data_IF_609774195032
#
_entry.id   IF_609774195032
#
_cell.length_a   1.000
_cell.length_b   1.000
_cell.length_c   1.000
_cell.angle_alpha   90.00
_cell.angle_beta   90.00
_cell.angle_gamma   90.00
#
_symmetry.space_group_name_H-M   'P 1'
#
loop_
_entity.id
_entity.type
_entity.pdbx_description
1 polymer ?
#
# COMPACT_ATOMS: atom_id res chain seq x y z
N UNK A 1 27.52 33.48 -16.24
CA UNK A 1 25.91 32.81 -15.99
C UNK A 1 25.50 33.48 -14.66
N UNK A 2 24.80 34.84 -14.24
CA UNK A 2 23.79 35.00 -13.16
C UNK A 2 23.57 34.38 -11.97
N UNK A 3 23.41 34.67 -10.97
CA UNK A 3 22.65 33.70 -9.88
C UNK A 3 21.40 33.31 -10.59
N UNK A 4 20.51 34.21 -10.60
CA UNK A 4 18.82 34.21 -11.32
C UNK A 4 19.09 32.89 -12.37
N UNK A 5 19.63 32.97 -13.43
CA UNK A 5 19.99 31.50 -14.10
C UNK A 5 20.25 30.07 -13.50
N UNK A 6 21.27 30.44 -12.55
CA UNK A 6 21.21 29.01 -12.04
C UNK A 6 20.08 28.11 -10.55
N UNK A 7 19.29 29.69 -10.43
CA UNK A 7 18.07 28.97 -9.63
C UNK A 7 16.66 29.31 -10.68
N UNK A 8 16.65 29.11 -11.93
CA UNK A 8 15.69 28.60 -12.83
C UNK A 8 15.94 27.64 -13.25
N UNK A 9 17.48 27.31 -13.64
CA UNK A 9 17.69 26.21 -14.12
C UNK A 9 17.32 24.90 -13.27
N UNK A 10 17.61 25.07 -11.64
CA UNK A 10 17.39 24.35 -10.98
C UNK A 10 15.96 24.28 -10.63
N UNK A 11 14.72 24.90 -11.18
CA UNK A 11 13.59 24.67 -10.65
C UNK A 11 13.45 23.73 -11.85
N UNK A 12 13.39 23.75 -13.27
CA UNK A 12 13.20 23.17 -14.46
C UNK A 12 13.52 22.31 -14.09
N UNK A 13 14.56 21.47 -13.62
CA UNK A 13 15.66 20.76 -13.23
C UNK A 13 14.88 18.94 -12.02
N UNK A 14 14.25 20.10 -11.68
CA UNK A 14 13.36 20.00 -10.14
C UNK A 14 12.14 19.14 -10.60
N UNK A 15 11.63 20.22 -11.57
CA UNK A 15 10.22 20.60 -12.33
C UNK A 15 10.13 18.77 -12.85
N UNK A 16 10.78 18.63 -13.57
CA UNK A 16 11.11 17.61 -14.77
C UNK A 16 11.61 16.31 -13.90
N UNK A 17 12.31 16.38 -13.02
CA UNK A 17 12.45 14.81 -12.09
C UNK A 17 11.36 14.59 -11.22
N UNK A 18 10.05 15.53 -11.03
CA UNK A 18 9.25 15.26 -10.61
C UNK A 18 7.88 15.00 -11.54
N UNK A 19 8.34 15.06 -12.73
CA UNK A 19 7.37 14.90 -13.70
C UNK A 19 7.85 13.57 -14.04
N UNK A 20 8.95 12.74 -14.17
CA UNK A 20 9.43 11.46 -14.71
C UNK A 20 9.16 10.85 -13.67
N UNK A 21 8.81 11.42 -12.43
CA UNK A 21 8.89 9.81 -11.22
C UNK A 21 7.33 10.02 -11.31
N UNK A 22 6.35 11.06 -11.56
CA UNK A 22 5.15 11.06 -11.07
C UNK A 22 4.62 10.13 -12.45
N UNK A 23 5.38 10.08 -13.91
CA UNK A 23 4.99 9.12 -15.13
C UNK A 23 5.12 7.90 -14.59
N UNK A 24 6.50 7.54 -13.88
CA UNK A 24 7.11 6.00 -13.74
C UNK A 24 6.11 5.74 -12.61
N UNK A 25 5.43 6.02 -11.53
CA UNK A 25 4.50 5.90 -10.62
C UNK A 25 3.17 5.26 -11.18
N UNK A 26 2.77 6.44 -12.63
CA UNK A 26 1.38 6.32 -12.99
C UNK A 26 1.66 5.11 -13.57
N UNK A 27 2.42 4.83 -14.50
CA UNK A 27 2.84 3.43 -15.30
C UNK A 27 2.74 2.39 -14.39
N UNK A 28 3.83 2.65 -13.38
CA UNK A 28 3.22 1.26 -12.23
C UNK A 28 1.84 0.82 -11.66
N UNK A 29 1.35 2.04 -11.37
CA UNK A 29 -0.10 2.06 -11.02
C UNK A 29 -0.88 1.36 -12.13
N UNK A 30 -0.85 2.09 -13.53
CA UNK A 30 -1.70 1.24 -14.47
C UNK A 30 -1.63 -0.41 -14.46
N UNK A 31 -0.17 -0.32 -14.85
CA UNK A 31 0.47 -2.17 -15.01
C UNK A 31 -0.24 -3.33 -13.81
N UNK A 32 0.12 -2.38 -12.55
CA UNK A 32 -0.69 -3.11 -11.37
C UNK A 32 -2.03 -3.57 -11.53
N UNK A 33 -2.60 -2.67 -11.89
CA UNK A 33 -4.38 -2.74 -12.48
C UNK A 33 -4.44 -3.69 -13.09
N UNK A 34 -4.06 -4.07 -14.21
CA UNK A 34 -3.92 -5.22 -15.35
C UNK A 34 -3.74 -6.42 -14.68
N UNK A 35 -2.20 -6.37 -13.26
CA UNK A 35 -2.12 -7.65 -13.06
C UNK A 35 -3.24 -7.92 -11.60
N UNK A 36 -3.51 -7.26 -11.11
CA UNK A 36 -4.62 -7.08 -10.39
C UNK A 36 -5.88 -8.00 -11.21
N UNK A 37 -6.19 -7.61 -12.10
CA UNK A 37 -7.58 -7.89 -12.65
C UNK A 37 -7.15 -9.71 -13.22
N UNK A 38 -6.30 -9.98 -13.75
CA UNK A 38 -5.61 -10.95 -14.20
C UNK A 38 -5.67 -11.99 -13.45
N UNK A 39 -4.90 -11.42 -11.56
CA UNK A 39 -4.64 -12.35 -11.21
C UNK A 39 -6.15 -12.72 -10.31
N UNK A 40 -7.06 -12.26 -10.17
CA UNK A 40 -8.39 -12.02 -9.54
C UNK A 40 -9.27 -12.73 -10.57
N UNK A 41 -9.34 -13.02 -11.91
CA UNK A 41 -9.88 -13.16 -12.74
C UNK A 41 -10.19 -14.74 -12.95
N UNK A 42 -9.15 -15.28 -12.27
CA UNK A 42 -9.08 -17.09 -12.86
C UNK A 42 -9.12 -17.82 -11.70
N UNK A 43 -10.05 -17.44 -10.34
CA UNK A 43 -10.31 -18.20 -9.21
C UNK A 43 -11.67 -18.65 -9.61
N UNK A 44 -11.21 -19.85 -8.85
CA UNK A 44 -12.47 -20.61 -8.55
C UNK A 44 -13.79 -20.08 -7.54
N UNK A 45 -15.01 -20.62 -7.86
CA UNK A 45 -15.98 -20.24 -7.78
C UNK A 45 -15.98 -20.25 -5.61
N UNK A 46 -15.70 -21.41 -5.60
CA UNK A 46 -15.36 -21.85 -4.16
C UNK A 46 -14.26 -20.89 -3.37
N UNK A 47 -14.05 -20.24 -3.90
CA UNK A 47 -12.71 -19.56 -3.18
C UNK A 47 -12.63 -17.77 -3.26
N UNK A 48 -13.98 -17.51 -3.58
CA UNK A 48 -14.27 -15.99 -3.95
C UNK A 48 -14.48 -15.52 -2.32
N UNK A 49 -15.20 -15.95 -1.59
CA UNK A 49 -15.06 -15.66 0.17
C UNK A 49 -13.80 -15.77 0.63
N UNK A 50 -12.97 -16.75 0.83
CA UNK A 50 -11.72 -16.52 1.52
C UNK A 50 -10.53 -15.65 0.50
N UNK A 51 -10.74 -15.64 -0.96
CA UNK A 51 -10.38 -14.12 -1.63
C UNK A 51 -10.61 -12.98 -1.45
N UNK A 52 -11.80 -12.93 -0.56
CA UNK A 52 -12.36 -11.46 -0.57
C UNK A 52 -11.97 -11.24 1.36
N UNK A 53 -11.47 -12.24 2.00
CA UNK A 53 -11.02 -12.17 3.44
C UNK A 53 -9.47 -12.05 3.00
N UNK A 54 -8.66 -12.85 2.08
CA UNK A 54 -7.12 -12.22 1.79
C UNK A 54 -6.95 -10.36 1.45
N UNK A 55 -7.56 -9.97 0.49
CA UNK A 55 -7.90 -8.69 -0.25
C UNK A 55 -8.13 -8.07 1.17
N UNK A 56 -8.84 -8.22 1.95
CA UNK A 56 -8.81 -7.42 3.41
C UNK A 56 -7.68 -7.54 4.11
N UNK A 57 -6.87 -8.28 4.18
CA UNK A 57 -5.57 -8.33 4.89
C UNK A 57 -4.76 -7.53 4.26
N UNK A 58 -4.94 -8.06 2.45
CA UNK A 58 -3.49 -7.09 1.79
C UNK A 58 -3.68 -5.59 1.86
N UNK A 59 -4.98 -5.26 1.96
CA UNK A 59 -5.56 -3.53 1.76
C UNK A 59 -4.84 -2.91 3.30
N UNK A 60 -4.35 -4.03 4.50
CA UNK A 60 -3.10 -3.01 5.47
C UNK A 60 -1.93 -2.83 4.87
N UNK A 61 -1.39 -2.23 3.53
CA UNK A 61 -0.53 -1.96 3.20
C UNK A 61 -0.47 -0.20 3.54
N UNK A 62 -1.53 0.19 4.51
CA UNK A 62 -1.68 1.63 4.47
C UNK A 62 -0.74 1.92 6.21
N UNK A 63 0.15 0.62 6.69
CA UNK A 63 0.90 0.61 7.59
C UNK A 63 1.87 0.60 7.52
N UNK A 64 2.57 1.19 5.82
CA UNK A 64 3.13 1.81 5.75
C UNK A 64 3.31 3.55 5.51
N UNK A 65 2.18 3.59 5.54
CA UNK A 65 2.02 5.40 5.79
C UNK A 65 2.05 5.43 7.55
N UNK A 66 1.65 4.44 7.58
CA UNK A 66 1.19 5.08 9.50
C UNK A 66 2.64 4.86 10.52
N UNK A 67 3.76 4.20 9.64
CA UNK A 67 4.34 4.14 10.03
C UNK A 67 5.41 5.45 10.14
N UNK A 68 5.38 5.89 8.61
CA UNK A 68 6.10 7.31 8.26
C UNK A 68 4.94 8.38 8.63
N UNK A 69 3.91 8.69 9.24
CA UNK A 69 3.65 9.23 10.18
C UNK A 69 3.67 9.13 11.65
N UNK A 70 4.12 8.03 12.14
CA UNK A 70 4.43 7.88 13.66
C UNK A 70 6.29 8.23 14.10
N UNK A 71 6.83 8.50 12.51
CA UNK A 71 8.41 8.56 12.43
C UNK A 71 8.88 9.67 13.18
N UNK A 72 8.45 10.79 12.99
CA UNK A 72 9.15 12.04 14.37
C UNK A 72 9.24 11.76 15.33
N UNK A 73 10.24 12.50 15.49
CA UNK A 73 10.57 12.03 16.89
C UNK A 73 9.95 13.38 17.50
N UNK A 74 9.49 14.29 17.51
CA UNK A 74 8.77 15.37 18.15
C UNK A 74 6.85 14.96 18.68
N UNK A 75 6.73 15.06 20.11
CA UNK A 75 5.46 15.07 19.82
C UNK A 75 3.87 15.88 19.37
N UNK A 76 3.77 15.10 18.09
CA UNK A 76 3.26 16.19 17.44
C UNK A 76 1.86 15.37 17.34
N UNK A 77 0.63 15.92 16.88
CA UNK A 77 -0.77 15.52 15.97
C UNK A 77 -0.39 14.19 15.33
N UNK A 78 0.45 14.57 14.53
CA UNK A 78 0.68 13.22 13.34
C UNK A 78 1.16 12.10 14.08
N UNK A 79 1.84 12.22 14.95
CA UNK A 79 2.68 11.01 15.61
C UNK A 79 1.37 10.23 16.76
N UNK A 80 0.85 10.94 17.10
CA UNK A 80 -0.34 10.27 17.81
C UNK A 80 -1.64 9.46 16.92
N UNK A 81 -1.67 10.18 16.12
CA UNK A 81 -2.71 9.84 14.66
C UNK A 81 -1.67 8.66 13.77
N UNK A 82 -0.56 8.51 13.98
CA UNK A 82 0.54 7.44 13.29
C UNK A 82 0.35 6.56 14.27
N UNK A 83 0.51 7.04 15.34
CA UNK A 83 0.84 5.54 16.75
C UNK A 83 -0.76 4.76 16.51
N UNK A 84 -1.88 5.87 16.30
CA UNK A 84 -3.32 4.78 16.60
C UNK A 84 -3.75 4.09 14.98
N UNK A 85 -3.27 4.62 14.19
CA UNK A 85 -2.82 3.99 12.74
C UNK A 85 -2.33 2.63 12.70
N UNK A 86 -1.18 2.08 13.53
CA UNK A 86 -0.75 1.54 13.37
C UNK A 86 -1.18 0.77 14.23
N UNK A 87 -1.67 1.02 15.20
CA UNK A 87 -2.52 -0.17 16.06
C UNK A 87 -3.64 -0.81 15.01
N UNK A 88 -4.63 0.22 14.64
CA UNK A 88 -5.37 -0.19 13.76
C UNK A 88 -5.16 -1.36 12.47
N UNK A 89 -4.04 -0.77 11.86
CA UNK A 89 -3.60 -1.45 10.95
C UNK A 89 -3.03 -2.75 11.44
N UNK A 90 -1.92 -3.15 12.65
CA UNK A 90 -1.83 -4.22 12.81
C UNK A 90 -2.82 -4.89 13.37
N UNK A 91 -4.19 -4.83 13.64
CA UNK A 91 -5.33 -5.23 14.07
C UNK A 91 -6.14 -5.67 12.91
N UNK A 92 -6.13 -4.96 11.48
CA UNK A 92 -6.61 -5.60 10.20
C UNK A 92 -5.80 -6.26 9.41
N UNK A 93 -4.62 -6.47 9.89
CA UNK A 93 -2.75 -7.46 9.68
C UNK A 93 -3.56 -9.07 10.22
N UNK A 94 -3.31 -8.93 11.44
CA UNK A 94 -3.82 -10.04 12.28
C UNK A 94 -4.37 -10.63 11.90
N UNK A 95 -5.90 -10.41 11.87
CA UNK A 95 -7.28 -10.29 11.76
C UNK A 95 -7.80 -10.91 10.61
N UNK A 96 -7.36 -9.69 9.80
CA UNK A 96 -7.10 -10.29 8.08
C UNK A 96 -6.73 -12.01 7.43
N UNK A 97 -5.80 -12.25 8.43
CA UNK A 97 -5.11 -13.00 7.69
C UNK A 97 -5.32 -14.43 8.70
N UNK A 98 -5.91 -14.03 10.29
CA UNK A 98 -6.36 -15.26 10.61
C UNK A 98 -7.24 -16.18 10.34
N UNK A 99 -7.95 -15.14 9.77
CA UNK A 99 -9.42 -15.92 9.20
C UNK A 99 -9.39 -15.64 8.08
N UNK A 100 -8.59 -15.98 6.95
CA UNK A 100 -8.54 -16.37 5.91
C UNK A 100 -7.68 -17.84 5.70
N UNK A 101 -6.71 -17.58 6.93
CA UNK A 101 -6.21 -19.06 7.13
C UNK A 101 -7.49 -20.04 7.70
N UNK A 102 -8.07 -19.52 8.78
CA UNK A 102 -9.16 -20.73 9.18
C UNK A 102 -10.46 -20.76 7.75
N UNK A 103 -10.59 -19.72 6.80
CA UNK A 103 -11.21 -20.59 5.59
C UNK A 103 -10.81 -21.37 4.53
N UNK A 104 -9.39 -21.32 4.55
CA UNK A 104 -8.54 -21.87 3.34
C UNK A 104 -8.39 -23.16 4.41
N UNK A 105 -8.32 -23.35 5.43
CA UNK A 105 -8.19 -24.70 6.35
C UNK A 105 -9.59 -25.09 6.30
N UNK A 106 -11.12 -25.04 6.14
CA UNK A 106 -11.65 -26.08 5.46
C UNK A 106 -11.57 -26.87 4.19
N UNK A 107 -10.82 -26.50 2.99
CA UNK A 107 -10.52 -27.09 2.07
C UNK A 107 -9.50 -27.52 2.20
N UNK A 108 -8.79 -28.28 2.83
CA UNK A 108 -7.91 -28.97 3.48
C UNK A 108 -8.63 -31.19 3.94
N UNK A 109 -8.26 -31.57 2.84
CA UNK A 109 -8.63 -33.36 3.16
C UNK A 109 -8.06 -33.14 4.50
N UNK A 110 -9.32 -33.57 5.24
CA UNK A 110 -9.08 -34.19 6.34
C UNK A 110 -8.28 -35.52 6.53
N UNK A 111 -6.76 -35.67 7.03
CA UNK A 111 -6.19 -37.03 7.34
C UNK A 111 -6.49 -37.52 8.77
#
# INVERSE_FOLDING_TARGET
MGPAKILEATDTALATASMSTLIALFTVFILAIFVGYYVVWNVTSALHSPLMSVTNAISSVIIVGALIAAGPMELNFSKIMGFLAVVLASVNIFGGFIVSQRMLQMFRKKD
#
